data_IF_766102939523
#
_entry.id   IF_766102939523
#
_cell.length_a   1.000
_cell.length_b   1.000
_cell.length_c   1.000
_cell.angle_alpha   90.00
_cell.angle_beta   90.00
_cell.angle_gamma   90.00
#
_symmetry.space_group_name_H-M   'P 1'
#
loop_
_entity.id
_entity.type
_entity.pdbx_description
1 polymer ?
#
# COMPACT_ATOMS: atom_id res chain seq x y z
N UNK A 1 2.49 44.82 3.63
CA UNK A 1 3.28 44.37 2.22
C UNK A 1 4.23 43.02 2.80
N UNK A 2 3.65 42.09 2.44
CA UNK A 2 4.50 40.55 2.97
C UNK A 2 4.14 39.82 1.54
N UNK A 3 5.41 39.68 0.93
CA UNK A 3 4.86 38.75 -0.22
C UNK A 3 5.79 37.11 0.16
N UNK A 4 5.49 36.35 1.65
CA UNK A 4 5.72 35.22 1.57
C UNK A 4 5.17 34.49 0.62
N UNK A 5 5.60 34.38 -0.78
CA UNK A 5 5.39 33.36 -1.84
C UNK A 5 6.17 31.91 -1.23
N UNK A 6 5.15 31.35 -0.74
CA UNK A 6 5.26 30.08 -0.88
C UNK A 6 5.80 29.63 -2.27
N UNK A 7 6.22 28.54 -2.46
CA UNK A 7 7.40 28.42 -3.43
C UNK A 7 6.39 26.87 -4.13
N UNK A 8 5.32 27.15 -4.48
CA UNK A 8 4.00 26.10 -5.09
C UNK A 8 4.56 25.74 -6.05
N UNK A 9 4.54 24.48 -6.09
CA UNK A 9 4.40 23.80 -7.32
C UNK A 9 3.56 23.58 -8.23
N UNK A 10 3.66 23.67 -9.54
CA UNK A 10 2.43 23.65 -10.69
C UNK A 10 1.83 22.34 -10.48
N UNK A 11 1.27 22.15 -9.56
CA UNK A 11 0.09 20.82 -9.77
C UNK A 11 -1.23 21.74 -9.56
N UNK A 12 -1.86 21.59 -11.07
CA UNK A 12 -3.51 21.96 -11.38
C UNK A 12 -4.39 21.18 -10.74
N UNK A 13 -4.23 20.06 -10.32
CA UNK A 13 -5.01 19.72 -9.05
C UNK A 13 -6.07 20.19 -8.50
N UNK A 14 -7.11 20.02 -8.69
CA UNK A 14 -8.60 20.96 -7.75
C UNK A 14 -7.77 20.86 -6.11
N UNK A 15 -7.58 21.87 -5.31
CA UNK A 15 -7.11 22.58 -4.02
C UNK A 15 -8.37 21.66 -3.04
N UNK A 16 -9.25 21.34 -3.22
CA UNK A 16 -10.51 20.54 -2.84
C UNK A 16 -10.23 19.17 -2.16
N UNK A 17 -9.39 18.45 -2.90
CA UNK A 17 -8.63 17.24 -2.49
C UNK A 17 -8.08 17.32 -1.08
N UNK A 18 -7.39 18.30 -1.14
CA UNK A 18 -6.28 18.92 0.07
C UNK A 18 -7.32 19.39 1.20
N UNK A 19 -8.03 19.78 1.00
CA UNK A 19 -9.02 20.61 2.11
C UNK A 19 -10.15 19.25 2.75
N UNK A 20 -9.89 17.63 2.03
CA UNK A 20 -10.66 16.91 2.90
C UNK A 20 -9.64 16.40 4.17
N UNK A 21 -8.65 16.55 3.80
CA UNK A 21 -7.22 16.39 5.14
C UNK A 21 -7.09 17.39 6.37
N UNK A 22 -7.89 18.69 6.48
CA UNK A 22 -7.28 19.75 7.07
C UNK A 22 -7.68 19.44 8.66
N UNK A 23 -7.63 17.99 9.14
CA UNK A 23 -8.04 17.69 10.59
C UNK A 23 -6.95 16.69 10.90
N UNK A 24 -5.74 17.12 11.70
CA UNK A 24 -5.12 16.56 12.32
C UNK A 24 -3.96 15.97 11.79
N UNK A 25 -3.08 16.61 10.96
CA UNK A 25 -1.52 16.83 10.14
C UNK A 25 -0.56 17.39 11.17
N UNK A 26 0.38 16.46 11.86
CA UNK A 26 1.86 16.99 12.04
C UNK A 26 1.97 18.71 10.80
N UNK A 27 2.76 19.37 11.58
CA UNK A 27 2.75 20.64 10.70
C UNK A 27 4.35 20.10 9.67
N UNK A 28 4.67 18.88 9.82
CA UNK A 28 5.99 17.93 8.86
C UNK A 28 5.15 17.72 7.85
N UNK A 29 4.01 17.19 8.28
CA UNK A 29 2.98 16.29 7.01
C UNK A 29 2.12 17.28 6.09
N UNK A 30 1.69 18.62 6.38
CA UNK A 30 1.59 19.50 5.49
C UNK A 30 2.46 19.97 5.15
N UNK A 31 3.90 20.16 5.42
CA UNK A 31 5.14 20.57 4.52
C UNK A 31 5.06 19.26 3.33
N UNK A 32 5.13 18.30 4.00
CA UNK A 32 5.07 16.75 2.95
C UNK A 32 4.60 17.01 1.46
N UNK A 33 3.04 17.00 2.36
CA UNK A 33 1.90 16.81 1.23
C UNK A 33 1.95 18.28 0.49
N UNK A 34 2.52 19.30 0.86
CA UNK A 34 2.18 20.59 0.11
C UNK A 34 3.87 20.57 -0.84
N UNK A 35 4.67 19.90 -0.23
CA UNK A 35 6.31 20.23 -1.30
C UNK A 35 6.70 18.59 -2.20
N UNK A 36 6.15 17.90 -1.70
CA UNK A 36 6.31 16.62 -2.55
C UNK A 36 4.95 15.53 -2.83
N UNK A 37 3.67 16.18 -3.03
CA UNK A 37 2.50 15.55 -3.24
C UNK A 37 1.55 14.73 -2.47
N UNK A 38 2.08 14.38 -1.48
CA UNK A 38 1.60 13.19 -0.53
C UNK A 38 0.31 13.49 0.25
N UNK A 39 -1.03 12.38 -0.41
CA UNK A 39 -2.42 12.21 -0.32
C UNK A 39 -2.64 11.80 1.01
N UNK A 40 -1.93 10.72 1.51
CA UNK A 40 -2.36 9.63 2.50
C UNK A 40 -1.95 8.11 1.99
N UNK A 41 -2.22 7.71 3.09
CA UNK A 41 -1.44 5.80 4.01
C UNK A 41 -2.63 5.16 3.62
N UNK A 42 -3.17 4.34 2.35
CA UNK A 42 -3.85 3.33 2.69
C UNK A 42 -3.35 1.86 3.36
N UNK A 43 -4.80 1.58 4.07
CA UNK A 43 -3.72 -0.65 4.32
C UNK A 43 -4.64 -1.01 3.27
N UNK A 44 -4.09 -1.62 1.92
CA UNK A 44 -4.41 -1.44 0.61
C UNK A 44 -4.66 -3.53 0.72
N UNK A 45 -4.07 -4.27 1.80
CA UNK A 45 -4.51 -5.40 2.26
C UNK A 45 -4.00 -6.03 3.41
N UNK A 46 -5.29 -6.75 4.27
CA UNK A 46 -4.85 -7.35 5.37
C UNK A 46 -5.33 -9.04 5.08
N UNK A 47 -4.46 -9.71 5.79
CA UNK A 47 -4.83 -11.25 5.58
C UNK A 47 -4.21 -11.86 6.96
N UNK A 48 -5.52 -12.46 7.58
CA UNK A 48 -4.98 -12.73 8.71
C UNK A 48 -5.67 -14.40 8.76
N UNK A 49 -5.19 -15.21 9.66
CA UNK A 49 -4.91 -16.57 10.03
C UNK A 49 -5.13 -17.09 11.12
N UNK A 50 -6.28 -17.86 11.63
CA UNK A 50 -6.81 -18.52 12.84
C UNK A 50 -7.05 -19.58 13.14
N UNK A 51 -6.57 -19.74 14.87
CA UNK A 51 -7.30 -21.35 14.77
C UNK A 51 -8.44 -21.06 15.23
N UNK A 52 -9.48 -22.08 14.75
CA UNK A 52 -10.94 -22.03 15.20
C UNK A 52 -11.83 -22.87 16.00
N UNK A 53 -12.85 -22.37 16.45
CA UNK A 53 -13.31 -23.47 17.61
C UNK A 53 -13.73 -24.04 16.90
N UNK A 54 -14.63 -25.71 17.44
CA UNK A 54 -15.04 -26.90 16.94
C UNK A 54 -17.09 -26.38 17.04
N UNK A 55 -17.28 -25.15 17.44
CA UNK A 55 -18.57 -24.86 16.94
C UNK A 55 -18.82 -24.01 15.47
N UNK A 56 -17.24 -23.71 15.44
CA UNK A 56 -17.55 -22.89 13.82
C UNK A 56 -17.23 -24.41 12.36
N UNK A 57 -17.13 -25.21 13.09
CA UNK A 57 -16.77 -26.32 12.33
C UNK A 57 -18.39 -26.80 11.81
N UNK A 58 -19.06 -26.97 13.34
CA UNK A 58 -20.57 -27.58 12.84
C UNK A 58 -21.57 -26.41 12.43
N UNK A 59 -20.87 -25.19 12.52
CA UNK A 59 -21.69 -24.43 11.74
C UNK A 59 -21.57 -24.32 10.59
N UNK A 60 -20.36 -24.77 9.71
CA UNK A 60 -20.43 -24.91 8.21
C UNK A 60 -21.31 -26.22 7.78
N UNK A 61 -20.51 -27.33 8.76
CA UNK A 61 -21.68 -28.62 8.44
C UNK A 61 -23.08 -28.47 8.56
N UNK A 62 -23.48 -27.57 9.34
CA UNK A 62 -24.94 -27.20 9.77
C UNK A 62 -25.77 -26.07 8.66
N UNK A 63 -25.03 -25.78 7.62
CA UNK A 63 -25.36 -24.95 6.87
C UNK A 63 -25.42 -23.41 7.88
N UNK A 64 -25.09 -23.19 8.82
CA UNK A 64 -25.18 -21.82 9.70
C UNK A 64 -24.28 -20.87 9.39
N UNK A 65 -23.05 -21.34 8.76
CA UNK A 65 -22.39 -20.52 7.88
C UNK A 65 -21.88 -20.68 6.13
N UNK A 66 -22.18 -19.38 5.81
CA UNK A 66 -22.43 -19.56 4.29
C UNK A 66 -21.24 -18.82 3.39
N UNK A 67 -20.43 -19.50 2.50
CA UNK A 67 -19.51 -18.40 1.45
C UNK A 67 -20.27 -18.41 0.21
N UNK A 68 -19.63 -17.78 -0.50
CA UNK A 68 -20.11 -17.48 -1.87
C UNK A 68 -18.95 -17.41 -3.03
N UNK A 69 -19.39 -17.87 -4.25
CA UNK A 69 -18.55 -17.74 -5.79
C UNK A 69 -19.39 -17.20 -6.91
N UNK A 70 -18.69 -16.80 -8.01
CA UNK A 70 -19.23 -16.68 -9.30
C UNK A 70 -20.93 -17.35 -9.36
N UNK A 71 -20.75 -18.31 -8.98
CA UNK A 71 -22.21 -19.36 -9.28
C UNK A 71 -22.96 -19.50 -8.11
N UNK A 72 -23.14 -18.74 -6.96
CA UNK A 72 -23.90 -18.57 -6.59
C UNK A 72 -23.27 -19.19 -4.70
N UNK A 73 -24.12 -19.80 -3.37
CA UNK A 73 -23.51 -20.37 -2.46
C UNK A 73 -22.53 -21.54 -2.64
N UNK A 74 -21.56 -21.59 -2.43
CA UNK A 74 -20.35 -22.44 -2.03
C UNK A 74 -20.94 -23.68 -1.16
N UNK A 75 -20.41 -24.80 -1.74
CA UNK A 75 -20.75 -25.97 -1.00
C UNK A 75 -19.45 -26.62 -0.18
N UNK A 76 -19.23 -26.64 1.07
CA UNK A 76 -18.16 -27.40 1.92
C UNK A 76 -17.54 -28.70 0.86
N UNK A 77 -16.28 -28.71 0.75
CA UNK A 77 -15.18 -29.62 0.29
C UNK A 77 -15.01 -30.90 0.86
N UNK A 78 -16.12 -32.22 1.12
CA UNK A 78 -15.26 -33.22 1.89
C UNK A 78 -14.78 -34.16 1.25
N UNK A 79 -13.60 -34.92 2.33
CA UNK A 79 -12.97 -36.01 1.82
C UNK A 79 -13.91 -37.20 1.40
N UNK A 80 -12.74 -38.26 1.23
CA UNK A 80 -13.26 -39.50 0.76
C UNK A 80 -13.73 -40.27 1.82
N UNK A 81 -13.55 -39.39 2.84
CA UNK A 81 -14.28 -40.01 4.40
C UNK A 81 -15.55 -39.29 4.77
N UNK A 82 -15.79 -38.98 4.33
CA UNK A 82 -16.79 -37.31 4.79
C UNK A 82 -16.35 -36.50 5.42
N UNK A 83 -14.75 -35.86 5.79
CA UNK A 83 -14.71 -35.04 6.47
C UNK A 83 -14.74 -33.86 5.60
N UNK A 84 -14.72 -32.85 6.29
CA UNK A 84 -14.47 -31.41 5.83
C UNK A 84 -12.77 -31.23 5.59
N UNK A 85 -12.88 -31.21 4.03
CA UNK A 85 -10.99 -30.55 4.04
C UNK A 85 -11.43 -29.92 3.27
N UNK A 86 -11.93 -29.13 2.78
CA UNK A 86 -11.41 -27.45 2.66
C UNK A 86 -13.10 -26.51 2.17
N UNK A 87 -13.30 -25.30 2.92
CA UNK A 87 -14.15 -24.79 2.52
C UNK A 87 -13.94 -23.01 2.33
N UNK A 88 -14.37 -22.75 0.92
CA UNK A 88 -13.54 -21.30 0.58
C UNK A 88 -14.67 -20.47 -0.31
N UNK A 89 -14.19 -19.34 -0.20
CA UNK A 89 -15.27 -18.08 -0.60
C UNK A 89 -14.91 -17.00 -0.62
N UNK A 90 -16.16 -16.29 -0.80
CA UNK A 90 -16.22 -15.11 -0.57
C UNK A 90 -17.64 -14.85 1.03
N UNK A 91 -17.28 -14.06 1.48
CA UNK A 91 -18.20 -14.09 2.57
C UNK A 91 -19.68 -13.58 2.18
N UNK A 92 -19.76 -12.41 1.32
CA UNK A 92 -21.14 -11.87 0.58
C UNK A 92 -21.18 -12.44 -0.84
N UNK A 93 -22.36 -11.86 -0.95
CA UNK A 93 -22.91 -12.70 -2.25
C UNK A 93 -22.89 -11.76 -3.50
N UNK A 94 -21.40 -10.17 -3.09
CA UNK A 94 -21.98 -9.39 -3.70
C UNK A 94 -20.24 -8.96 -3.65
N UNK A 95 -20.12 -8.94 -5.42
CA UNK A 95 -18.47 -8.64 -5.45
C UNK A 95 -17.88 -7.60 -5.61
N UNK A 96 -18.67 -6.02 -4.86
CA UNK A 96 -18.09 -5.04 -4.52
C UNK A 96 -17.04 -5.34 -3.19
N UNK A 97 -17.12 -5.97 -2.91
CA UNK A 97 -17.04 -6.24 -1.03
C UNK A 97 -15.97 -7.38 -1.22
N UNK A 98 -14.54 -7.62 -1.73
CA UNK A 98 -14.08 -8.89 -1.75
C UNK A 98 -13.49 -9.34 -0.09
N UNK A 99 -13.87 -9.77 0.38
CA UNK A 99 -13.55 -10.70 1.44
C UNK A 99 -13.56 -12.55 1.68
N UNK A 100 -12.71 -12.52 1.09
CA UNK A 100 -11.84 -13.74 0.83
C UNK A 100 -11.40 -14.78 2.51
N UNK A 101 -12.73 -16.07 2.52
CA UNK A 101 -12.49 -17.08 3.61
C UNK A 101 -11.40 -18.18 2.92
N UNK A 102 -11.13 -18.90 3.72
CA UNK A 102 -10.31 -19.96 3.36
C UNK A 102 -10.15 -21.19 4.41
N UNK A 103 -11.12 -21.57 4.61
CA UNK A 103 -10.63 -23.37 6.18
C UNK A 103 -9.88 -24.55 5.49
N UNK A 104 -9.12 -24.65 5.86
CA UNK A 104 -8.71 -26.47 5.59
C UNK A 104 -8.02 -27.06 6.60
N UNK A 105 -9.02 -27.45 8.04
CA UNK A 105 -8.87 -27.81 8.90
C UNK A 105 -7.90 -29.32 9.25
N UNK A 106 -8.19 -30.19 7.43
CA UNK A 106 -6.95 -31.42 7.69
C UNK A 106 -5.73 -31.11 6.83
N UNK A 107 -5.76 -30.16 5.61
CA UNK A 107 -4.03 -29.39 5.50
C UNK A 107 -3.26 -29.63 6.16
N UNK A 108 -4.39 -28.30 7.34
CA UNK A 108 -3.30 -27.14 8.01
C UNK A 108 -2.76 -28.16 9.43
N UNK A 109 -3.43 -29.11 9.83
CA UNK A 109 -3.27 -30.00 10.52
C UNK A 109 -2.07 -30.89 9.95
N UNK A 110 -1.85 -31.68 9.10
CA UNK A 110 -0.27 -31.65 8.41
C UNK A 110 0.76 -31.03 8.28
N UNK A 111 0.53 -29.51 8.25
CA UNK A 111 1.04 -28.53 8.02
C UNK A 111 1.66 -28.08 9.13
N UNK A 112 1.25 -28.32 10.01
CA UNK A 112 1.30 -27.52 11.24
C UNK A 112 1.39 -25.95 10.94
N UNK A 113 -0.02 -25.54 10.33
CA UNK A 113 -0.16 -23.95 10.23
C UNK A 113 -1.92 -23.78 10.81
N UNK A 114 -2.12 -22.70 10.76
CA UNK A 114 -3.81 -22.68 11.48
C UNK A 114 -4.86 -22.90 9.99
N UNK A 115 -5.87 -23.11 10.38
CA UNK A 115 -6.81 -23.69 9.06
C UNK A 115 -7.54 -22.77 8.69
N UNK A 116 -7.78 -21.58 9.29
CA UNK A 116 -8.63 -20.56 8.72
C UNK A 116 -7.89 -19.32 8.24
N UNK A 117 -7.98 -19.08 6.89
CA UNK A 117 -7.55 -17.77 6.43
C UNK A 117 -8.65 -16.42 5.85
N UNK A 118 -8.39 -15.44 6.20
CA UNK A 118 -9.16 -13.95 5.93
C UNK A 118 -8.30 -12.84 5.27
N UNK A 119 -8.75 -12.57 4.31
CA UNK A 119 -7.93 -11.74 3.19
C UNK A 119 -9.44 -10.89 2.57
N UNK A 120 -8.71 -9.27 2.48
CA UNK A 120 -9.65 -8.73 2.22
C UNK A 120 -8.63 -7.50 1.74
N UNK A 121 -8.99 -6.46 1.56
CA UNK A 121 -8.82 -4.93 1.51
C UNK A 121 -9.36 -4.23 1.98
N UNK A 122 -8.72 -3.28 3.30
CA UNK A 122 -9.46 -2.51 4.01
C UNK A 122 -9.48 -1.55 3.82
N UNK A 123 -8.87 -0.85 2.61
CA UNK A 123 -9.48 0.41 1.85
C UNK A 123 -10.58 0.05 0.66
N UNK A 124 -11.31 -0.92 0.23
CA UNK A 124 -12.20 -1.24 -0.66
C UNK A 124 -13.19 -1.68 0.18
N UNK A 125 -13.58 -1.93 1.87
CA UNK A 125 -14.69 -2.62 2.33
C UNK A 125 -15.62 -1.42 2.94
N UNK A 126 -16.87 -1.52 3.43
CA UNK A 126 -17.52 -0.66 3.83
C UNK A 126 -17.20 -0.91 5.24
N UNK A 127 -17.38 0.42 6.29
CA UNK A 127 -17.30 -0.18 7.74
C UNK A 127 -18.47 -1.16 8.37
N UNK A 128 -19.55 -1.19 7.41
CA UNK A 128 -20.60 -2.14 7.99
C UNK A 128 -20.20 -3.46 7.83
N UNK A 129 -19.91 -3.57 6.72
CA UNK A 129 -19.26 -4.84 6.26
C UNK A 129 -18.10 -5.84 7.54
N UNK A 130 -16.99 -4.37 6.96
CA UNK A 130 -15.94 -4.86 8.16
C UNK A 130 -16.89 -5.58 9.50
N UNK A 131 -17.63 -4.74 9.81
CA UNK A 131 -18.19 -5.10 11.32
C UNK A 131 -18.93 -6.20 11.03
N UNK A 132 -19.41 -6.83 10.27
CA UNK A 132 -20.66 -7.92 10.42
C UNK A 132 -19.42 -8.86 10.30
N UNK A 133 -18.73 -8.87 9.09
CA UNK A 133 -17.39 -9.62 9.15
C UNK A 133 -16.86 -10.57 10.73
N UNK A 134 -16.09 -8.76 11.18
CA UNK A 134 -15.53 -9.54 12.23
C UNK A 134 -16.01 -9.79 13.56
N UNK A 135 -17.44 -9.50 13.65
CA UNK A 135 -18.46 -9.96 15.20
C UNK A 135 -19.07 -11.23 14.83
N UNK A 136 -18.70 -11.98 13.71
CA UNK A 136 -19.23 -13.18 13.08
C UNK A 136 -18.07 -13.55 13.45
N UNK A 137 -16.76 -13.28 12.91
CA UNK A 137 -15.72 -14.34 12.77
C UNK A 137 -14.99 -14.52 13.90
N UNK A 138 -15.04 -13.15 15.01
CA UNK A 138 -13.90 -13.29 16.05
C UNK A 138 -14.32 -13.96 17.18
N UNK A 139 -15.78 -14.62 17.50
CA UNK A 139 -15.98 -15.30 18.46
C UNK A 139 -16.03 -16.91 18.17
N UNK A 140 -15.58 -17.10 17.05
CA UNK A 140 -14.83 -18.56 16.66
C UNK A 140 -13.14 -18.41 16.71
N UNK A 141 -12.92 -17.25 16.62
CA UNK A 141 -11.46 -17.31 16.21
C UNK A 141 -10.68 -17.12 17.56
N UNK A 142 -9.14 -18.01 17.63
CA UNK A 142 -7.89 -18.12 18.46
C UNK A 142 -6.50 -18.03 17.93
N UNK A 143 -5.74 -17.21 18.47
CA UNK A 143 -4.34 -17.42 18.43
C UNK A 143 -4.05 -16.72 16.74
N UNK A 144 -4.83 -15.56 16.84
CA UNK A 144 -4.52 -14.27 15.29
C UNK A 144 -3.06 -14.47 15.34
N UNK A 145 -3.09 -14.49 13.73
CA UNK A 145 -1.78 -14.24 13.36
C UNK A 145 -2.02 -12.93 11.85
N UNK A 146 -1.03 -12.20 11.65
CA UNK A 146 -1.36 -11.47 10.48
C UNK A 146 -0.42 -12.13 9.84
N UNK A 147 -0.78 -12.73 8.00
CA UNK A 147 -0.05 -13.38 7.51
C UNK A 147 0.76 -12.60 6.26
N UNK A 148 -0.63 -11.36 5.88
CA UNK A 148 0.19 -10.13 4.91
C UNK A 148 -0.32 -9.07 4.92
N UNK A 149 -0.03 -8.00 5.04
CA UNK A 149 -0.62 -6.07 4.84
C UNK A 149 0.14 -5.46 3.94
N UNK A 150 -0.71 -4.87 3.35
CA UNK A 150 0.51 -3.77 2.40
C UNK A 150 -0.25 -2.41 2.56
N UNK A 151 1.20 -1.22 2.70
CA UNK A 151 1.11 0.23 3.06
C UNK A 151 1.31 0.57 1.78
N UNK A 152 -0.05 1.38 0.73
CA UNK A 152 0.02 2.08 0.04
C UNK A 152 0.02 3.96 0.00
N UNK A 153 1.19 4.48 0.01
CA UNK A 153 1.34 5.55 0.11
C UNK A 153 0.74 6.45 -1.53
N UNK A 154 0.01 7.22 -1.58
CA UNK A 154 -0.34 7.79 -2.64
C UNK A 154 0.25 9.49 -2.65
N UNK A 155 0.85 9.71 -3.99
CA UNK A 155 1.14 10.69 -4.43
C UNK A 155 0.69 11.73 -5.69
N UNK A 156 0.34 12.86 -5.61
CA UNK A 156 0.11 13.75 -7.06
C UNK A 156 1.30 13.88 -7.63
N UNK A 157 2.03 13.53 -8.03
CA UNK A 157 2.93 13.90 -8.44
C UNK A 157 4.30 12.53 -9.35
N UNK A 158 4.24 13.00 -10.67
CA UNK A 158 5.22 11.94 -11.11
C UNK A 158 6.53 11.54 -10.13
N UNK A 159 6.77 10.12 -9.86
CA UNK A 159 7.33 9.12 -8.95
C UNK A 159 8.12 8.78 -10.16
N UNK A 160 8.07 8.59 -11.50
CA UNK A 160 8.79 7.45 -12.56
C UNK A 160 10.32 7.98 -12.03
N UNK A 161 10.95 8.93 -11.81
CA UNK A 161 12.43 9.33 -11.26
C UNK A 161 12.59 9.08 -9.70
N UNK A 162 11.84 8.32 -8.94
CA UNK A 162 12.03 7.73 -7.72
C UNK A 162 13.42 7.30 -7.52
N UNK A 163 13.94 6.73 -6.40
CA UNK A 163 15.34 6.24 -5.85
C UNK A 163 14.98 5.12 -4.92
N UNK A 164 15.36 4.15 -4.70
CA UNK A 164 14.95 3.03 -3.93
C UNK A 164 16.38 2.90 -3.57
N UNK A 165 16.85 2.63 -2.50
CA UNK A 165 17.95 1.58 -2.18
C UNK A 165 17.90 0.52 -1.33
N UNK A 166 16.85 -0.37 -2.84
CA UNK A 166 16.92 -1.95 -2.76
C UNK A 166 18.71 -2.45 -3.78
N UNK A 167 18.81 -3.43 -3.16
CA UNK A 167 19.94 -3.82 -3.62
C UNK A 167 19.44 -4.39 -5.33
N UNK A 168 20.23 -4.10 -6.11
CA UNK A 168 19.96 -3.72 -7.80
C UNK A 168 19.52 -5.09 -8.47
N UNK A 169 19.95 -6.42 -8.10
CA UNK A 169 19.68 -7.52 -8.22
C UNK A 169 18.40 -7.82 -8.37
N UNK A 170 17.13 -7.41 -7.60
CA UNK A 170 15.93 -7.54 -7.17
C UNK A 170 14.76 -6.16 -7.66
N UNK A 171 15.41 -5.57 -8.18
CA UNK A 171 14.37 -4.44 -9.37
C UNK A 171 14.39 -4.71 -10.43
N UNK A 172 12.76 -4.72 -10.80
CA UNK A 172 12.43 -5.06 -12.08
C UNK A 172 11.44 -4.02 -12.93
N UNK A 173 11.99 -2.97 -13.74
CA UNK A 173 10.94 -2.22 -14.22
C UNK A 173 10.14 -2.42 -15.32
N UNK A 174 8.86 -2.06 -15.37
CA UNK A 174 7.78 -2.42 -16.00
C UNK A 174 7.65 -1.32 -16.97
N UNK A 175 7.89 -1.41 -18.44
CA UNK A 175 7.34 0.07 -19.18
C UNK A 175 6.39 -0.39 -20.29
N UNK A 176 5.51 0.41 -20.81
CA UNK A 176 4.67 0.85 -21.68
C UNK A 176 5.06 2.20 -22.70
N UNK A 177 5.40 1.27 -23.79
CA UNK A 177 6.33 2.36 -24.79
C UNK A 177 7.73 2.82 -24.19
N UNK A 178 7.91 3.62 -24.15
CA UNK A 178 8.73 4.32 -23.40
C UNK A 178 9.10 5.11 -21.94
N UNK A 179 7.56 4.82 -21.41
CA UNK A 179 7.38 5.48 -19.88
C UNK A 179 7.11 4.05 -18.78
N UNK A 180 8.07 4.56 -18.28
CA UNK A 180 8.30 3.48 -16.95
C UNK A 180 6.87 3.44 -16.27
N UNK A 181 6.29 2.54 -16.00
CA UNK A 181 5.26 2.51 -15.19
C UNK A 181 5.19 2.13 -13.73
N UNK A 182 5.96 0.78 -13.78
CA UNK A 182 6.26 0.20 -12.65
C UNK A 182 7.85 0.04 -12.38
N UNK A 183 8.10 0.58 -10.90
CA UNK A 183 8.87 0.16 -10.83
C UNK A 183 8.96 -1.36 -9.13
N UNK A 184 8.86 -2.46 -9.43
CA UNK A 184 8.89 -3.85 -8.57
C UNK A 184 10.47 -3.95 -7.98
N UNK A 185 10.35 -4.41 -6.36
CA UNK A 185 11.56 -4.41 -5.95
C UNK A 185 11.41 -5.58 -4.94
N UNK A 186 11.96 -6.53 -4.62
CA UNK A 186 12.18 -7.97 -4.05
C UNK A 186 11.61 -8.72 -4.68
N UNK A 187 12.23 -10.15 -4.00
CA UNK A 187 12.46 -11.99 -4.34
C UNK A 187 10.83 -12.00 -4.36
N UNK A 188 10.43 -12.97 -5.50
CA UNK A 188 8.88 -13.58 -5.27
C UNK A 188 8.32 -14.42 -3.94
N UNK A 189 9.40 -14.72 -3.55
CA UNK A 189 8.85 -15.26 -2.34
C UNK A 189 9.84 -14.67 -0.93
N UNK A 190 10.10 -13.69 -0.80
CA UNK A 190 10.69 -12.44 -0.30
C UNK A 190 9.35 -12.06 1.15
N UNK A 191 10.03 -12.19 2.30
CA UNK A 191 9.20 -11.31 3.20
C UNK A 191 9.07 -9.80 2.99
N UNK A 192 9.27 -9.00 2.58
CA UNK A 192 9.04 -7.93 1.83
C UNK A 192 8.96 -7.41 0.22
N UNK A 193 7.96 -7.09 -0.22
CA UNK A 193 8.41 -6.24 -1.17
C UNK A 193 7.69 -4.77 -1.18
N UNK A 194 8.46 -4.25 -2.43
CA UNK A 194 8.00 -2.86 -2.71
C UNK A 194 7.87 -2.34 -4.21
N UNK A 195 6.45 -2.03 -4.48
CA UNK A 195 6.02 -1.58 -5.80
C UNK A 195 6.06 0.39 -5.46
N UNK A 196 6.89 0.86 -6.88
CA UNK A 196 5.95 2.20 -6.54
C UNK A 196 5.44 2.69 -8.19
N UNK A 197 4.09 2.66 -8.68
CA UNK A 197 3.68 2.62 -9.70
C UNK A 197 2.92 3.89 -10.41
N UNK A 198 2.33 4.05 -11.52
CA UNK A 198 1.41 5.91 -11.72
C UNK A 198 -0.09 4.63 -12.08
N UNK A 199 -0.21 4.86 -10.77
CA UNK A 199 -1.91 4.43 -10.02
C UNK A 199 -2.92 5.26 -10.96
N UNK A 200 -2.70 6.19 -11.38
CA UNK A 200 -3.84 6.89 -12.38
C UNK A 200 -4.14 6.00 -13.53
N UNK A 201 -2.78 5.77 -14.11
CA UNK A 201 -2.61 4.92 -15.48
C UNK A 201 -3.52 3.47 -15.25
N UNK A 202 -2.67 3.14 -13.93
CA UNK A 202 -3.10 1.53 -13.40
C UNK A 202 -4.92 1.51 -13.73
N UNK A 203 -5.81 2.18 -12.75
CA UNK A 203 -7.19 2.61 -12.72
C UNK A 203 -7.64 3.04 -14.08
N UNK A 204 -6.81 4.00 -15.29
CA UNK A 204 -7.66 4.25 -16.23
C UNK A 204 -7.55 2.49 -17.00
N UNK A 205 -6.92 1.82 -16.84
CA UNK A 205 -6.52 0.97 -17.98
C UNK A 205 -7.57 -0.45 -17.22
N UNK A 206 -7.94 -0.34 -15.87
CA UNK A 206 -8.67 -2.05 -15.01
C UNK A 206 -9.74 -1.06 -14.45
N UNK A 207 -10.20 -0.50 -14.29
CA UNK A 207 -11.21 0.33 -13.13
C UNK A 207 -12.57 0.52 -13.90
N UNK A 208 -13.27 0.67 -12.82
CA UNK A 208 -14.66 0.94 -13.95
C UNK A 208 -15.43 2.43 -14.02
N UNK A 209 -15.67 2.64 -14.76
CA UNK A 209 -16.47 4.29 -14.96
C UNK A 209 -16.50 4.74 -14.33
N UNK A 210 -17.16 4.47 -13.17
CA UNK A 210 -17.01 5.43 -11.41
C UNK A 210 -15.28 5.48 -11.12
N UNK A 211 -14.70 4.39 -10.78
CA UNK A 211 -13.79 5.05 -10.24
C UNK A 211 -12.68 5.68 -11.38
N UNK A 212 -12.77 5.44 -12.87
CA UNK A 212 -12.35 6.47 -13.91
C UNK A 212 -12.29 8.26 -13.86
N UNK A 213 -14.10 8.37 -13.50
CA UNK A 213 -13.90 9.64 -13.60
C UNK A 213 -13.51 10.68 -12.36
N UNK A 214 -13.34 9.42 -11.06
CA UNK A 214 -12.42 9.87 -9.89
C UNK A 214 -11.23 10.39 -9.90
N UNK A 215 -10.47 9.06 -10.66
CA UNK A 215 -9.21 9.23 -10.70
C UNK A 215 -8.87 10.24 -11.90
N UNK A 216 -9.73 10.84 -12.80
CA UNK A 216 -9.44 11.52 -13.82
C UNK A 216 -8.90 12.97 -13.26
N UNK A 217 -9.35 13.44 -12.20
CA UNK A 217 -9.43 14.36 -11.50
C UNK A 217 -7.74 14.82 -10.66
N UNK A 218 -6.89 13.90 -10.79
CA UNK A 218 -5.41 14.02 -10.78
C UNK A 218 -4.51 13.83 -11.99
N UNK A 219 -3.96 15.22 -12.32
CA UNK A 219 -2.90 15.46 -13.36
C UNK A 219 -1.77 14.07 -13.26
N UNK A 220 -1.58 13.92 -12.00
CA UNK A 220 -0.50 12.40 -11.59
C UNK A 220 -0.75 11.63 -10.62
N UNK A 221 -0.98 10.62 -10.32
CA UNK A 221 -1.31 9.89 -9.19
C UNK A 221 -0.05 8.57 -9.12
N UNK A 222 0.67 8.56 -8.57
CA UNK A 222 1.80 7.71 -8.02
C UNK A 222 1.40 6.60 -6.66
N UNK A 223 1.89 5.38 -6.33
CA UNK A 223 1.77 4.79 -5.09
C UNK A 223 2.61 4.38 -4.85
N UNK A 224 3.44 4.25 -3.83
CA UNK A 224 4.18 3.32 -3.26
C UNK A 224 3.95 2.37 -2.28
N UNK A 225 3.75 1.55 -2.63
CA UNK A 225 3.25 0.04 -1.80
C UNK A 225 4.34 -0.90 -1.18
N UNK A 226 4.70 -0.88 -0.02
CA UNK A 226 5.10 -1.70 1.27
C UNK A 226 4.53 -2.96 1.28
N UNK A 227 4.89 -4.04 0.95
CA UNK A 227 4.58 -5.19 1.06
C UNK A 227 5.10 -6.42 1.88
N UNK A 228 4.31 -6.61 3.02
CA UNK A 228 5.03 -7.08 4.08
C UNK A 228 4.47 -8.86 4.09
N UNK A 229 5.56 -9.88 4.14
CA UNK A 229 4.73 -11.43 4.28
C UNK A 229 5.09 -12.37 5.04
N UNK A 230 4.95 -13.18 5.42
CA UNK A 230 4.88 -14.57 6.58
C UNK A 230 4.71 -13.56 7.83
N UNK A 231 4.15 -14.63 8.45
CA UNK A 231 3.82 -14.24 10.16
C UNK A 231 4.56 -14.13 11.36
N UNK A 232 6.20 -14.93 10.94
CA UNK A 232 7.19 -14.62 11.98
C UNK A 232 7.37 -13.26 11.82
N UNK A 233 7.67 -12.68 10.37
CA UNK A 233 8.45 -12.14 9.89
C UNK A 233 7.28 -10.31 10.37
N UNK A 234 6.43 -10.46 9.95
CA UNK A 234 5.65 -9.45 10.52
C UNK A 234 5.25 -9.60 11.71
N UNK A 235 5.23 -10.82 12.95
CA UNK A 235 5.42 -10.35 14.15
C UNK A 235 6.21 -9.58 14.85
N UNK A 236 7.32 -9.74 14.14
CA UNK A 236 8.83 -8.95 14.48
C UNK A 236 8.60 -7.46 13.82
N UNK A 237 8.39 -7.44 12.65
CA UNK A 237 7.66 -5.78 12.11
C UNK A 237 7.05 -4.87 13.14
N UNK A 238 5.90 -5.50 13.68
CA UNK A 238 5.24 -4.93 14.33
C UNK A 238 5.57 -4.64 15.57
N UNK A 239 6.43 -5.69 16.29
CA UNK A 239 6.99 -5.54 17.27
C UNK A 239 7.88 -4.55 18.06
N UNK A 240 8.57 -4.03 16.46
CA UNK A 240 9.77 -3.24 16.35
C UNK A 240 9.29 -1.63 15.65
N UNK A 241 7.99 -1.65 15.41
CA UNK A 241 7.82 -0.40 14.79
C UNK A 241 8.13 -0.70 13.56
N UNK A 242 8.19 -1.38 12.47
CA UNK A 242 8.43 -1.83 10.95
C UNK A 242 9.92 -0.87 10.57
N UNK A 243 10.67 -1.60 11.34
CA UNK A 243 12.39 -0.97 10.77
C UNK A 243 12.74 -1.32 9.19
N UNK A 244 11.79 -2.37 9.02
CA UNK A 244 11.76 -2.35 7.42
C UNK A 244 11.80 -0.78 6.83
N UNK A 245 10.35 -0.05 7.04
CA UNK A 245 10.85 0.92 6.56
C UNK A 245 12.00 2.07 6.31
N UNK A 246 12.47 2.12 7.38
CA UNK A 246 13.79 2.18 7.31
C UNK A 246 15.10 1.91 6.85
N UNK A 247 15.11 1.13 7.02
CA UNK A 247 16.38 0.00 6.01
C UNK A 247 16.05 0.38 4.57
N UNK A 248 14.83 0.23 3.98
CA UNK A 248 14.77 0.69 2.32
C UNK A 248 14.30 2.26 2.12
N UNK A 249 15.46 2.83 2.17
CA UNK A 249 14.87 4.21 1.85
C UNK A 249 14.68 4.27 0.62
N UNK A 250 13.76 5.37 0.42
CA UNK A 250 12.97 5.55 -0.39
C UNK A 250 13.54 7.12 -0.52
N UNK A 251 13.76 7.95 -1.56
CA UNK A 251 14.53 8.84 -2.16
C UNK A 251 13.65 9.61 -3.18
N UNK A 252 13.16 11.02 -3.22
CA UNK A 252 12.95 12.14 -4.58
C UNK A 252 14.20 12.81 -4.64
N UNK A 253 14.46 13.04 -6.01
CA UNK A 253 15.30 14.50 -5.88
C UNK A 253 14.77 15.10 -6.12
N UNK A 254 14.76 16.73 -4.86
CA UNK A 254 14.49 17.90 -5.26
C UNK A 254 15.59 18.60 -5.84
N UNK A 255 15.52 19.31 -6.57
CA UNK A 255 16.63 20.43 -7.30
C UNK A 255 15.72 22.01 -6.58
N UNK A 256 17.19 22.67 -5.63
CA UNK A 256 16.66 23.53 -5.22
C UNK A 256 15.37 24.76 -5.90
N UNK A 257 14.22 24.28 -6.32
CA UNK A 257 13.00 25.13 -6.04
C UNK A 257 12.79 24.88 -7.70
N UNK A 258 13.09 23.39 -8.14
CA UNK A 258 12.77 22.94 -9.53
C UNK A 258 12.90 21.38 -9.12
N UNK A 259 11.46 20.81 -9.80
CA UNK A 259 11.21 19.50 -9.77
C UNK A 259 12.16 18.52 -10.91
N UNK A 260 12.61 17.96 -10.53
CA UNK A 260 13.25 16.68 -11.61
C UNK A 260 12.64 16.93 -13.19
N UNK A 261 11.42 16.48 -12.59
CA UNK A 261 9.93 16.50 -14.52
C UNK A 261 10.38 17.91 -15.07
N UNK A 262 10.64 19.28 -14.51
CA UNK A 262 10.94 20.25 -15.16
C UNK A 262 12.69 20.67 -15.86
N UNK A 263 13.29 19.30 -15.55
CA UNK A 263 14.64 19.76 -16.39
C UNK A 263 13.82 19.23 -17.78
N UNK A 264 14.82 19.37 -18.70
CA UNK A 264 14.97 19.33 -20.08
C UNK A 264 15.84 17.84 -20.45
N UNK A 265 15.26 17.39 -21.27
CA UNK A 265 15.56 15.56 -21.76
C UNK A 265 16.46 15.42 -21.78
N UNK A 266 17.77 16.47 -22.23
CA UNK A 266 19.29 16.45 -22.29
C UNK A 266 19.74 16.59 -20.42
N UNK A 267 18.79 17.53 -19.80
CA UNK A 267 19.72 17.43 -18.62
C UNK A 267 19.27 16.34 -17.91
N UNK A 268 18.12 15.51 -17.97
CA UNK A 268 18.06 14.48 -17.62
C UNK A 268 18.51 13.36 -17.51
N UNK A 269 19.03 13.40 -19.22
CA UNK A 269 19.83 12.31 -19.61
C UNK A 269 21.46 12.07 -18.82
N UNK A 270 22.07 13.78 -18.92
CA UNK A 270 23.44 13.82 -18.31
C UNK A 270 23.29 13.70 -17.03
N UNK A 271 22.34 14.03 -16.40
CA UNK A 271 22.53 13.50 -15.10
C UNK A 271 22.34 12.15 -14.72
N UNK A 272 21.89 10.95 -15.19
CA UNK A 272 21.36 10.20 -15.41
C UNK A 272 23.13 9.12 -15.65
N UNK A 273 23.48 10.07 -17.17
CA UNK A 273 24.85 9.47 -17.45
C UNK A 273 25.85 9.78 -16.04
N UNK A 274 25.47 10.85 -15.41
CA UNK A 274 26.74 11.50 -15.00
C UNK A 274 26.84 10.60 -13.54
N UNK A 275 26.03 9.85 -13.18
CA UNK A 275 25.33 9.00 -11.93
C UNK A 275 25.75 7.44 -11.81
N UNK A 276 25.60 7.18 -13.02
CA UNK A 276 25.08 5.65 -13.46
C UNK A 276 26.34 5.29 -14.53
N UNK A 277 27.15 6.03 -15.00
CA UNK A 277 27.80 5.95 -16.44
C UNK A 277 29.01 7.18 -16.61
N UNK A 278 29.82 7.66 -15.30
CA UNK A 278 30.41 9.04 -15.26
C UNK A 278 32.07 8.53 -16.56
N UNK A 279 32.15 7.38 -16.91
CA UNK A 279 33.11 7.39 -17.67
C UNK A 279 32.61 8.00 -18.93
N UNK A 280 31.23 8.25 -19.38
CA UNK A 280 31.03 8.37 -20.97
C UNK A 280 31.19 10.20 -20.82
N UNK A 281 31.66 10.57 -19.81
CA UNK A 281 31.98 12.26 -20.03
C UNK A 281 33.71 12.11 -19.66
N UNK A 282 33.95 11.57 -20.09
CA UNK A 282 36.05 11.46 -20.39
C UNK A 282 36.13 12.05 -21.59
N UNK A 283 35.43 12.26 -22.27
CA UNK A 283 35.18 12.59 -23.91
C UNK A 283 34.65 13.97 -24.41
N UNK A 284 34.07 14.39 -23.09
CA UNK A 284 32.93 15.39 -23.14
C UNK A 284 34.15 16.55 -22.87
N UNK A 285 33.44 17.96 -23.54
CA UNK A 285 34.29 19.35 -23.33
C UNK A 285 34.23 19.25 -21.15
N UNK A 286 35.06 20.40 -21.24
CA UNK A 286 35.20 20.44 -19.36
C UNK A 286 34.18 21.67 -19.17
N UNK A 287 33.67 22.42 -20.23
CA UNK A 287 32.61 23.52 -19.81
C UNK A 287 30.95 23.01 -19.53
N UNK A 288 31.26 21.71 -20.33
CA UNK A 288 29.46 20.88 -19.99
C UNK A 288 29.77 20.13 -19.34
N UNK A 289 30.65 19.02 -18.97
CA UNK A 289 31.05 18.42 -17.33
C UNK A 289 30.81 19.10 -16.27
N UNK A 290 31.72 20.74 -16.54
CA UNK A 290 31.40 21.43 -14.92
C UNK A 290 29.87 22.26 -15.07
N UNK A 291 29.25 22.06 -16.35
CA UNK A 291 27.57 22.44 -16.03
C UNK A 291 26.68 21.58 -15.30
N UNK A 292 26.99 20.70 -15.67
CA UNK A 292 26.08 19.44 -15.51
C UNK A 292 26.21 18.79 -13.54
N UNK A 293 27.44 18.79 -13.21
CA UNK A 293 27.71 18.79 -11.95
C UNK A 293 27.65 19.76 -10.88
N UNK A 294 27.91 21.21 -11.48
CA UNK A 294 27.32 22.37 -10.65
C UNK A 294 25.75 21.94 -10.82
N UNK A 295 25.11 21.59 -11.95
CA UNK A 295 23.42 20.97 -11.69
C UNK A 295 23.02 19.85 -10.74
N UNK A 296 23.78 18.46 -10.69
CA UNK A 296 24.00 17.65 -9.75
C UNK A 296 24.18 17.85 -8.19
N UNK A 297 25.21 18.88 -7.92
CA UNK A 297 25.70 19.45 -6.72
C UNK A 297 24.26 20.23 -6.10
N UNK A 298 23.46 20.59 -7.19
CA UNK A 298 22.09 21.46 -6.84
C UNK A 298 21.07 20.72 -6.13
N UNK A 299 21.16 19.50 -6.86
CA UNK A 299 20.26 18.00 -6.33
C UNK A 299 20.29 17.85 -4.47
N UNK A 300 19.04 17.89 -4.28
CA UNK A 300 19.19 17.59 -2.44
C UNK A 300 18.11 15.92 -2.37
N UNK A 301 18.35 15.32 -2.10
CA UNK A 301 17.57 14.11 -2.13
C UNK A 301 16.73 14.18 -0.92
N UNK A 302 15.48 13.91 -0.65
CA UNK A 302 14.71 13.59 0.18
C UNK A 302 14.76 12.28 0.75
N UNK A 303 14.19 12.15 2.04
CA UNK A 303 14.55 10.55 2.26
C UNK A 303 12.42 10.45 2.77
N UNK A 304 11.98 9.80 2.05
CA UNK A 304 10.55 9.75 2.44
C UNK A 304 10.32 8.98 3.88
N UNK A 305 11.34 8.36 3.86
CA UNK A 305 10.84 6.95 5.17
C UNK A 305 10.45 7.59 6.48
N UNK A 306 11.07 8.94 6.98
CA UNK A 306 10.63 9.50 8.21
C UNK A 306 9.10 9.87 7.98
N UNK A 307 8.50 10.12 6.64
CA UNK A 307 7.27 10.34 6.66
C UNK A 307 6.20 9.29 6.35
N UNK A 308 6.83 8.28 5.64
CA UNK A 308 6.19 6.60 5.77
C UNK A 308 5.89 6.38 7.55
N UNK A 309 6.66 6.71 8.17
CA UNK A 309 6.95 6.35 9.54
C UNK A 309 5.98 6.73 10.25
N UNK A 310 5.83 8.50 10.07
CA UNK A 310 4.20 9.31 11.09
C UNK A 310 3.52 9.14 10.18
N UNK A 311 3.35 8.67 8.91
CA UNK A 311 1.40 8.16 8.27
C UNK A 311 1.11 7.57 8.96
N UNK A 312 1.80 6.01 10.07
CA UNK A 312 1.04 5.39 10.49
C UNK A 312 0.04 5.84 11.51
N UNK A 313 -0.13 7.18 12.26
CA UNK A 313 -0.81 7.07 13.07
C UNK A 313 -2.81 7.54 12.49
N UNK A 314 -1.88 7.38 10.92
CA UNK A 314 -3.45 8.54 9.94
C UNK A 314 -3.07 7.92 8.71
N UNK A 315 -3.78 5.98 9.13
CA UNK A 315 -3.90 4.97 8.10
C UNK A 315 -5.48 5.36 7.95
N UNK A 316 -5.25 5.08 6.62
CA UNK A 316 -6.87 5.28 5.53
C UNK A 316 -7.51 4.08 5.76
N UNK A 317 -8.57 3.64 5.84
CA UNK A 317 -9.43 2.38 5.93
C UNK A 317 -11.07 2.64 5.85
N UNK A 318 -11.57 1.62 4.56
CA UNK A 318 -12.94 1.85 3.95
C UNK A 318 -13.24 3.05 3.22
N UNK A 319 -14.25 2.66 1.69
CA UNK A 319 -14.36 3.23 1.13
C UNK A 319 -15.23 4.66 0.29
N UNK A 320 -16.25 3.76 1.56
CA UNK A 320 -17.75 5.09 1.45
C UNK A 320 -17.61 5.93 2.42
N UNK A 321 -16.93 5.61 3.74
CA UNK A 321 -17.01 6.60 4.84
C UNK A 321 -15.23 6.01 5.58
N UNK A 322 -14.43 6.59 4.61
CA UNK A 322 -12.96 6.55 5.23
C UNK A 322 -13.16 7.26 6.18
N UNK A 323 -12.22 6.53 7.41
CA UNK A 323 -11.84 6.83 8.43
C UNK A 323 -10.31 6.43 8.90
N UNK A 324 -9.58 7.06 9.56
CA UNK A 324 -8.25 7.11 10.16
C UNK A 324 -8.10 6.59 11.37
N UNK A 325 -7.11 5.61 11.12
CA UNK A 325 -6.52 5.26 12.73
C UNK A 325 -5.11 5.12 13.06
N UNK A 326 -5.57 4.37 13.92
CA UNK A 326 -3.50 3.91 14.56
C UNK A 326 -3.03 2.83 13.82
N UNK A 327 -2.37 2.71 13.00
CA UNK A 327 -1.38 1.28 12.40
C UNK A 327 -1.49 0.52 13.32
N UNK A 328 -1.28 0.61 14.20
CA UNK A 328 0.11 -0.33 15.56
C UNK A 328 -1.59 -0.91 16.33
N UNK A 329 -2.58 0.40 16.73
CA UNK A 329 -3.56 0.15 17.81
C UNK A 329 -4.46 -0.88 17.22
N UNK A 330 -4.91 -1.18 15.64
CA UNK A 330 -6.10 -1.57 14.89
C UNK A 330 -5.14 -2.67 14.60
N UNK A 331 -4.04 -2.87 14.59
CA UNK A 331 -3.14 -4.39 14.19
C UNK A 331 -3.35 -5.12 15.51
N UNK A 332 -3.30 -4.21 16.67
CA UNK A 332 -2.62 -4.99 17.50
C UNK A 332 -4.35 -5.25 17.77
N UNK A 333 -5.61 -4.47 17.98
CA UNK A 333 -7.12 -5.13 17.98
C UNK A 333 -7.28 -6.42 17.54
N UNK A 334 -6.88 -6.67 15.90
CA UNK A 334 -7.08 -7.65 15.02
C UNK A 334 -6.41 -8.86 15.74
N UNK A 335 -5.19 -8.74 16.40
CA UNK A 335 -4.56 -9.96 16.63
C UNK A 335 -5.25 -10.19 18.23
N UNK A 336 -6.16 -9.43 18.61
CA UNK A 336 -6.54 -9.36 20.05
C UNK A 336 -7.89 -10.47 19.45
N UNK A 337 -8.45 -10.49 18.91
CA UNK A 337 -9.94 -10.58 17.81
C UNK A 337 -10.45 -9.85 18.73
N UNK A 338 -10.30 -8.47 18.80
CA UNK A 338 -11.57 -7.28 19.07
C UNK A 338 -11.59 -6.44 18.05
N UNK A 339 -13.01 -5.72 17.71
CA UNK A 339 -12.98 -4.82 17.02
C UNK A 339 -12.07 -3.53 17.61
N UNK A 340 -11.52 -3.21 16.42
CA UNK A 340 -10.59 -1.96 15.73
C UNK A 340 -11.17 -0.84 16.66
N UNK A 341 -10.99 0.03 17.48
CA UNK A 341 -11.28 0.94 17.57
C UNK A 341 -11.74 2.05 16.50
N UNK A 342 -12.42 2.41 15.06
CA UNK A 342 -12.53 3.12 14.56
C UNK A 342 -12.85 4.38 14.89
N UNK A 343 -12.02 5.35 14.79
CA UNK A 343 -12.30 7.04 14.82
C UNK A 343 -12.91 8.02 14.53
N UNK A 344 -14.24 7.73 14.45
CA UNK A 344 -14.46 8.60 13.78
C UNK A 344 -13.67 10.04 13.32
N UNK A 345 -14.27 10.09 12.18
CA UNK A 345 -13.37 11.86 12.07
C UNK A 345 -14.08 12.84 13.05
N UNK A 346 -12.81 13.33 13.57
CA UNK A 346 -12.80 14.41 14.79
C UNK A 346 -13.80 15.80 13.70
N UNK A 347 -14.61 16.76 14.97
CA UNK A 347 -15.50 17.42 14.48
C UNK A 347 -14.25 18.60 13.51
#
# INVERSE_FOLDING_TARGET
MDKQVFNRAPSNSPISIHQMSNKSYSKFQEEVSLKYGFIGLKLDKLSLTAEVSEEFHSEILGGGFTLYDYFGVVEPNLNRNGELASYKGQFFNDEKENWYIEYTPVASIKMNKRPLKIEFTPSKVSKKNFLIVFHRMFPYMSNIAISTFHLAYDFERDLSALRVNWPKVMYRPIYKGMKLETMDFGAPKGNYHLTAYNKLKERMDSGDMAEIEIYQQYDNLWRIEYKFYNEGNIKKELKNGLPFLAKIPVYIENFKGLEFNNLGVNEKIYLFALRNKPELFAESDKRTVAKYKKLAESISEVNLNVFFQNALDFVEIFNQEPCLINFFEFMNSMLQGDIPKLTINQE
#
